data_IF_818325223358
#
_entry.id   IF_818325223358
#
_cell.length_a   1.000
_cell.length_b   1.000
_cell.length_c   1.000
_cell.angle_alpha   90.00
_cell.angle_beta   90.00
_cell.angle_gamma   90.00
#
_symmetry.space_group_name_H-M   'P 1'
#
loop_
_entity.id
_entity.type
_entity.pdbx_description
1 polymer ?
#
# COMPACT_ATOMS: atom_id res chain seq x y z
N UNK A 1 42.13 -26.04 -48.15
CA UNK A 1 40.50 -26.92 -47.69
C UNK A 1 40.72 -27.22 -46.18
N UNK A 2 39.65 -26.76 -45.07
CA UNK A 2 38.77 -26.08 -44.97
C UNK A 2 39.14 -25.87 -43.70
N UNK A 3 38.25 -24.45 -43.45
CA UNK A 3 38.20 -23.28 -42.32
C UNK A 3 37.46 -24.07 -40.95
N UNK A 4 38.00 -24.14 -40.02
CA UNK A 4 37.24 -24.24 -38.66
C UNK A 4 36.96 -23.09 -38.39
N UNK A 5 35.52 -22.92 -38.28
CA UNK A 5 35.06 -21.53 -37.80
C UNK A 5 34.96 -21.37 -35.95
N UNK A 6 35.44 -20.85 -35.31
CA UNK A 6 35.64 -20.66 -34.19
C UNK A 6 34.20 -20.83 -33.28
N UNK A 7 33.33 -22.10 -32.99
CA UNK A 7 32.00 -21.50 -31.96
C UNK A 7 32.44 -20.42 -30.91
N UNK A 8 31.13 -19.53 -31.29
CA UNK A 8 30.84 -18.67 -30.22
C UNK A 8 30.40 -19.65 -29.32
N UNK A 9 30.72 -19.08 -27.65
CA UNK A 9 29.99 -19.47 -26.69
C UNK A 9 28.66 -18.57 -26.77
N UNK A 10 27.63 -19.58 -26.55
CA UNK A 10 25.83 -19.56 -26.26
C UNK A 10 26.22 -19.04 -25.15
N UNK A 11 26.17 -17.92 -24.70
CA UNK A 11 25.80 -17.34 -23.54
C UNK A 11 24.17 -18.36 -22.67
N UNK A 12 24.22 -19.17 -21.98
CA UNK A 12 23.07 -19.67 -21.01
C UNK A 12 22.25 -18.13 -20.76
N UNK A 13 21.30 -18.54 -21.22
CA UNK A 13 20.04 -17.77 -20.84
C UNK A 13 19.82 -18.53 -19.32
N UNK A 14 20.13 -18.16 -18.42
CA UNK A 14 19.69 -18.62 -17.39
C UNK A 14 17.78 -18.67 -17.07
N UNK A 15 17.84 -20.03 -17.31
CA UNK A 15 16.17 -19.90 -17.00
C UNK A 15 15.57 -18.97 -16.37
N UNK A 16 14.09 -18.49 -16.06
CA UNK A 16 13.34 -17.97 -15.11
C UNK A 16 12.96 -19.10 -14.31
N UNK A 17 13.58 -20.46 -14.42
CA UNK A 17 12.98 -21.45 -13.51
C UNK A 17 12.81 -21.35 -11.85
N UNK A 18 13.85 -20.47 -11.43
CA UNK A 18 14.44 -20.53 -10.01
C UNK A 18 13.77 -19.92 -8.62
N UNK A 19 12.34 -19.24 -9.13
CA UNK A 19 11.26 -18.55 -8.71
C UNK A 19 10.50 -19.13 -7.67
N UNK A 20 10.67 -20.98 -7.96
CA UNK A 20 9.67 -22.15 -7.42
C UNK A 20 10.34 -22.63 -5.91
N UNK A 21 11.12 -22.04 -4.94
CA UNK A 21 11.43 -22.74 -4.11
C UNK A 21 10.97 -21.84 -2.77
N UNK A 22 9.52 -21.95 -1.89
CA UNK A 22 9.37 -21.94 -0.87
C UNK A 22 8.06 -21.80 -1.07
N UNK A 23 7.07 -22.86 -0.95
CA UNK A 23 6.26 -23.01 -0.61
C UNK A 23 5.69 -24.02 0.53
N UNK A 24 6.12 -23.76 1.45
CA UNK A 24 6.08 -24.15 2.69
C UNK A 24 5.38 -23.42 3.82
N UNK A 25 4.02 -23.26 4.44
CA UNK A 25 3.83 -23.93 5.22
C UNK A 25 1.82 -24.16 4.44
N UNK A 26 1.49 -25.31 4.67
CA UNK A 26 0.01 -25.20 4.81
C UNK A 26 -1.09 -24.66 3.73
N UNK A 27 -0.81 -25.03 2.28
CA UNK A 27 -1.89 -24.43 1.44
C UNK A 27 -2.56 -25.64 0.96
N UNK A 28 -3.95 -25.18 0.80
CA UNK A 28 -5.33 -25.93 0.17
C UNK A 28 -5.46 -25.69 -1.03
N UNK A 29 -5.77 -26.96 -1.71
CA UNK A 29 -6.27 -26.78 -3.05
C UNK A 29 -7.78 -26.38 -3.17
N UNK A 30 -8.55 -26.05 -3.97
CA UNK A 30 -9.64 -25.52 -4.16
C UNK A 30 -10.33 -25.76 -6.04
N UNK A 31 -11.11 -26.46 -6.44
CA UNK A 31 -11.48 -26.54 -7.61
C UNK A 31 -12.53 -25.58 -7.76
N UNK A 32 -12.86 -24.31 -8.23
CA UNK A 32 -13.85 -23.86 -8.54
C UNK A 32 -14.40 -23.69 -10.04
N UNK A 33 -15.57 -24.26 -10.18
CA UNK A 33 -16.26 -24.09 -11.60
C UNK A 33 -16.83 -22.80 -11.48
N UNK A 34 -16.57 -21.93 -12.91
CA UNK A 34 -17.06 -20.84 -12.91
C UNK A 34 -18.10 -20.42 -14.33
N UNK A 35 -19.01 -19.53 -14.50
CA UNK A 35 -19.44 -19.20 -16.25
C UNK A 35 -18.49 -18.63 -17.05
N UNK A 36 -18.87 -18.93 -17.92
CA UNK A 36 -18.17 -18.19 -19.64
C UNK A 36 -17.74 -16.95 -19.53
N UNK A 37 -18.88 -16.30 -18.72
CA UNK A 37 -19.32 -14.72 -18.92
C UNK A 37 -18.06 -14.54 -17.41
N UNK A 38 -17.91 -15.10 -16.24
CA UNK A 38 -17.26 -14.46 -15.31
C UNK A 38 -15.63 -15.06 -15.70
N UNK A 39 -15.40 -16.12 -16.80
CA UNK A 39 -14.14 -16.18 -16.82
C UNK A 39 -13.47 -15.23 -17.94
N UNK A 40 -14.41 -15.23 -19.08
CA UNK A 40 -14.12 -14.32 -20.17
C UNK A 40 -13.74 -12.36 -19.36
N UNK A 41 -14.18 -12.22 -18.33
CA UNK A 41 -14.56 -10.90 -17.38
C UNK A 41 -12.86 -11.13 -16.93
N UNK A 42 -12.39 -12.10 -16.45
CA UNK A 42 -11.10 -12.15 -15.66
C UNK A 42 -9.81 -12.35 -16.42
N UNK A 43 -9.81 -13.42 -17.59
CA UNK A 43 -9.46 -12.75 -18.82
C UNK A 43 -9.21 -11.25 -19.49
N UNK A 44 -10.32 -10.79 -19.07
CA UNK A 44 -10.05 -9.27 -19.75
C UNK A 44 -9.41 -8.27 -18.81
N UNK A 45 -9.63 -8.71 -17.67
CA UNK A 45 -9.32 -7.90 -16.18
C UNK A 45 -7.36 -8.36 -16.44
N UNK A 46 -6.96 -9.79 -16.04
CA UNK A 46 -5.86 -10.32 -16.13
C UNK A 46 -4.66 -9.52 -17.02
N UNK A 47 -5.54 -9.41 -18.37
CA UNK A 47 -4.81 -8.64 -19.50
C UNK A 47 -4.46 -7.51 -19.40
N UNK A 48 -5.56 -6.58 -18.83
CA UNK A 48 -5.20 -5.12 -18.40
C UNK A 48 -4.01 -5.00 -17.30
N UNK A 49 -4.05 -6.11 -16.32
CA UNK A 49 -3.14 -5.97 -15.57
C UNK A 49 -1.58 -6.31 -15.35
N UNK A 50 -1.58 -6.98 -16.28
CA UNK A 50 -0.41 -7.88 -16.81
C UNK A 50 0.00 -9.37 -16.02
N UNK A 51 -1.12 -9.59 -15.35
CA UNK A 51 -0.79 -10.78 -14.38
C UNK A 51 -1.86 -12.35 -15.00
N UNK A 52 -1.36 -13.12 -13.89
CA UNK A 52 -2.01 -14.61 -14.62
C UNK A 52 -3.58 -14.77 -13.72
N UNK A 53 -3.63 -15.31 -14.68
CA UNK A 53 -5.36 -15.75 -14.03
C UNK A 53 -5.40 -16.27 -12.32
N UNK A 54 -4.41 -16.83 -12.22
CA UNK A 54 -4.64 -17.65 -11.12
C UNK A 54 -4.22 -16.42 -9.89
N UNK A 55 -3.03 -15.50 -9.54
CA UNK A 55 -2.64 -14.63 -9.07
C UNK A 55 -3.86 -13.58 -9.23
N UNK A 56 -4.53 -13.22 -10.05
CA UNK A 56 -5.59 -12.66 -10.29
C UNK A 56 -6.74 -13.14 -9.15
N UNK A 57 -7.10 -14.27 -9.26
CA UNK A 57 -8.22 -15.27 -8.93
C UNK A 57 -7.72 -15.65 -6.78
N UNK A 58 -6.29 -15.32 -6.81
CA UNK A 58 -5.71 -15.33 -5.40
C UNK A 58 -6.43 -14.13 -4.93
N UNK A 59 -5.38 -12.90 -5.11
CA UNK A 59 -5.96 -11.72 -4.63
C UNK A 59 -7.44 -11.50 -4.88
N UNK A 60 -8.55 -12.12 -6.01
CA UNK A 60 -9.99 -11.39 -4.80
C UNK A 60 -10.02 -12.56 -3.67
N UNK A 61 -9.55 -13.49 -4.06
CA UNK A 61 -9.68 -14.53 -2.54
C UNK A 61 -9.32 -14.00 -1.49
N UNK A 62 -8.13 -13.56 -1.11
CA UNK A 62 -7.37 -12.73 -0.31
C UNK A 62 -8.41 -11.58 0.53
N UNK A 63 -9.20 -10.74 -0.58
CA UNK A 63 -10.52 -9.73 -0.07
C UNK A 63 -11.54 -10.27 1.04
N UNK A 64 -11.75 -11.63 1.08
CA UNK A 64 -12.35 -13.03 1.61
C UNK A 64 -12.10 -12.75 3.60
N UNK A 65 -10.71 -12.29 3.30
CA UNK A 65 -9.61 -12.05 4.87
C UNK A 65 -10.87 -11.03 5.50
N UNK A 66 -11.63 -10.14 4.38
CA UNK A 66 -11.97 -8.58 5.27
C UNK A 66 -13.54 -8.56 4.63
N UNK A 67 -13.84 -9.26 4.37
CA UNK A 67 -15.40 -9.15 3.59
C UNK A 67 -16.29 -10.35 3.07
N UNK A 68 -17.07 -10.20 4.04
CA UNK A 68 -17.93 -12.13 3.92
C UNK A 68 -19.29 -11.19 2.31
N UNK A 69 -19.67 -11.80 1.68
CA UNK A 69 -20.76 -11.45 0.73
C UNK A 69 -21.77 -12.41 1.47
N UNK A 70 -23.17 -11.76 1.53
CA UNK A 70 -24.52 -12.39 2.33
C UNK A 70 -24.94 -11.70 1.02
N UNK A 71 -26.40 -12.91 0.76
CA UNK A 71 -27.38 -12.85 0.07
C UNK A 71 -27.84 -11.62 -1.33
N UNK A 72 -27.61 -10.40 -0.62
CA UNK A 72 -27.91 -9.08 -1.14
C UNK A 72 -26.79 -7.82 -0.50
N UNK A 73 -26.21 -8.51 -0.01
CA UNK A 73 -25.11 -7.26 0.98
C UNK A 73 -23.87 -7.70 0.87
N UNK A 74 -22.63 -6.28 0.74
CA UNK A 74 -21.00 -7.22 1.01
C UNK A 74 -21.32 -6.15 1.92
N UNK A 75 -20.66 -7.29 3.46
CA UNK A 75 -20.32 -6.39 5.06
C UNK A 75 -18.97 -6.79 5.11
N UNK A 76 -18.50 -5.58 5.98
CA UNK A 76 -17.13 -6.22 6.28
C UNK A 76 -17.46 -7.24 7.56
N UNK A 77 -16.23 -7.95 8.08
CA UNK A 77 -16.38 -8.75 9.07
C UNK A 77 -16.96 -8.49 10.39
N UNK A 78 -17.12 -6.97 11.04
CA UNK A 78 -16.96 -6.37 11.69
C UNK A 78 -19.13 -5.18 11.88
N UNK A 79 -19.71 -6.17 10.49
CA UNK A 79 -21.12 -5.71 10.58
C UNK A 79 -21.48 -4.28 10.16
N UNK A 80 -20.31 -3.39 9.17
CA UNK A 80 -20.37 -2.12 8.89
C UNK A 80 -20.79 -2.22 7.39
N UNK A 81 -21.70 -1.29 7.03
CA UNK A 81 -21.58 -0.96 5.40
C UNK A 81 -20.57 -1.02 4.64
N UNK A 82 -20.22 -1.42 3.45
CA UNK A 82 -19.07 -1.66 2.74
C UNK A 82 -19.15 -0.47 1.38
N UNK A 83 -18.55 0.61 1.48
CA UNK A 83 -18.55 1.32 0.75
C UNK A 83 -17.31 1.03 -0.17
N UNK A 84 -17.35 0.92 -1.11
CA UNK A 84 -16.08 1.01 -2.17
C UNK A 84 -16.60 2.51 -2.55
N UNK A 85 -15.57 3.26 -2.42
CA UNK A 85 -15.20 4.70 -3.48
C UNK A 85 -13.93 4.85 -4.31
N UNK A 86 -14.11 5.17 -5.21
CA UNK A 86 -12.98 5.82 -6.46
C UNK A 86 -12.35 6.04 -5.53
N UNK A 87 -10.41 5.85 -5.51
CA UNK A 87 -9.53 6.91 -5.34
C UNK A 87 -9.75 8.22 -5.82
N UNK A 88 -9.56 8.76 -7.29
CA UNK A 88 -9.78 10.14 -7.53
C UNK A 88 -10.59 10.32 -6.70
N UNK A 89 -11.67 9.87 -6.48
CA UNK A 89 -12.82 10.47 -6.04
C UNK A 89 -13.02 10.57 -4.34
N UNK A 90 -12.49 9.80 -3.61
CA UNK A 90 -12.04 9.64 -2.30
C UNK A 90 -10.73 11.17 -2.19
N UNK A 91 -9.78 11.38 -2.94
CA UNK A 91 -9.01 12.22 -3.21
C UNK A 91 -9.56 14.02 -3.31
N UNK A 92 -10.44 13.82 -4.50
CA UNK A 92 -11.20 15.09 -4.44
C UNK A 92 -11.99 15.37 -3.04
N UNK A 93 -12.65 14.50 -2.64
CA UNK A 93 -13.51 14.58 -1.01
C UNK A 93 -12.27 15.21 0.14
N UNK A 94 -11.17 14.86 0.35
CA UNK A 94 -10.21 14.91 0.99
C UNK A 94 -9.60 16.39 0.59
N UNK A 95 -9.15 17.04 -0.53
CA UNK A 95 -8.92 18.20 -1.11
C UNK A 95 -9.37 19.38 -0.74
N UNK A 96 -11.11 19.03 -0.96
CA UNK A 96 -12.06 20.30 -0.79
C UNK A 96 -12.23 20.74 1.02
N UNK A 97 -11.85 20.01 2.23
CA UNK A 97 -12.12 19.81 3.59
C UNK A 97 -10.63 20.80 3.90
N UNK A 98 -10.90 21.50 4.83
CA UNK A 98 -9.89 22.32 5.48
C UNK A 98 -8.37 21.69 5.78
N UNK A 99 -7.58 22.29 6.30
CA UNK A 99 -6.30 21.24 6.71
C UNK A 99 -6.26 20.83 7.73
N UNK A 100 -6.82 21.19 8.42
CA UNK A 100 -7.56 20.97 10.19
C UNK A 100 -8.17 19.08 9.89
N UNK A 101 -9.07 19.52 8.92
CA UNK A 101 -9.94 18.68 9.00
C UNK A 101 -9.09 17.10 7.94
N UNK A 102 -8.56 18.09 6.73
CA UNK A 102 -7.54 16.57 6.33
C UNK A 102 -6.15 16.19 7.26
N UNK A 103 -6.02 16.43 8.46
CA UNK A 103 -5.04 16.27 8.90
C UNK A 103 -5.79 15.06 10.08
N UNK A 104 -6.96 15.58 10.37
CA UNK A 104 -7.73 14.58 11.59
C UNK A 104 -8.66 13.17 10.48
N UNK A 105 -8.52 13.33 9.64
CA UNK A 105 -9.10 12.64 8.33
C UNK A 105 -7.80 11.31 8.49
N UNK A 106 -6.39 11.94 8.08
CA UNK A 106 -5.32 11.05 7.85
C UNK A 106 -5.35 10.16 9.02
N UNK A 107 -5.25 10.54 10.35
CA UNK A 107 -4.54 10.17 11.55
C UNK A 107 -6.08 9.31 11.60
N UNK A 108 -7.29 9.53 11.29
CA UNK A 108 -8.55 8.21 11.74
C UNK A 108 -7.89 6.90 10.97
N UNK A 109 -7.96 7.49 9.40
CA UNK A 109 -7.49 6.25 8.69
C UNK A 109 -5.85 5.61 9.10
N UNK A 110 -5.26 6.40 9.20
CA UNK A 110 -3.67 5.67 9.78
C UNK A 110 -4.20 5.00 11.06
N UNK A 111 -4.84 5.35 12.10
CA UNK A 111 -5.23 4.65 13.81
C UNK A 111 -5.94 3.51 13.21
N UNK A 112 -7.05 3.17 12.11
CA UNK A 112 -7.39 2.06 11.43
C UNK A 112 -6.67 1.29 11.32
N UNK A 113 -6.18 1.88 10.43
CA UNK A 113 -4.84 0.58 9.51
C UNK A 113 -4.13 -0.43 11.10
N UNK A 114 -3.42 0.39 11.84
CA UNK A 114 -3.11 0.14 13.38
C UNK A 114 -3.40 -0.85 14.10
N UNK A 115 -4.84 -0.07 14.40
CA UNK A 115 -6.04 -0.87 15.10
C UNK A 115 -6.24 -2.17 14.27
N UNK A 116 -5.88 -2.62 13.18
CA UNK A 116 -6.34 -3.24 12.44
C UNK A 116 -5.28 -4.46 12.76
N UNK A 117 -4.08 -3.67 12.89
CA UNK A 117 -2.61 -4.39 13.04
C UNK A 117 -2.91 -5.58 14.56
N UNK A 118 -3.52 -4.21 15.30
CA UNK A 118 -3.22 -4.50 16.84
C UNK A 118 -4.06 -5.74 17.07
N UNK A 119 -5.48 -5.85 16.55
CA UNK A 119 -6.17 -7.00 16.47
C UNK A 119 -5.69 -8.33 16.12
N UNK A 120 -4.89 -8.40 15.02
CA UNK A 120 -3.88 -9.44 14.54
C UNK A 120 -2.60 -10.06 15.15
N UNK A 121 -2.44 -9.15 16.30
CA UNK A 121 -1.21 -9.34 17.04
C UNK A 121 0.39 -8.92 16.31
N UNK A 122 0.16 -7.98 15.15
CA UNK A 122 0.81 -7.29 14.32
C UNK A 122 1.21 -5.60 14.27
N UNK A 123 0.91 -5.50 15.78
CA UNK A 123 0.91 -3.67 15.57
C UNK A 123 2.29 -3.08 15.06
N UNK A 124 3.41 -3.88 15.66
CA UNK A 124 5.11 -3.52 15.37
C UNK A 124 5.38 -4.10 13.68
N UNK A 125 4.77 -4.91 13.41
CA UNK A 125 4.93 -5.36 11.89
C UNK A 125 4.81 -4.08 10.92
N UNK A 126 5.77 -3.33 10.78
CA UNK A 126 5.37 -2.29 9.94
C UNK A 126 5.09 -3.15 7.80
N UNK A 127 5.38 -3.91 7.56
CA UNK A 127 5.38 -4.60 6.91
C UNK A 127 4.09 -5.59 6.29
N UNK A 128 3.38 -5.98 7.56
CA UNK A 128 2.22 -6.19 7.52
C UNK A 128 0.99 -5.12 7.38
N UNK A 129 1.94 -3.80 8.06
CA UNK A 129 0.51 -2.73 8.08
C UNK A 129 0.94 -2.22 6.79
N UNK A 130 1.65 -2.06 5.64
CA UNK A 130 1.81 -1.94 4.52
C UNK A 130 1.09 -2.71 3.58
N UNK A 131 1.30 -3.82 3.92
CA UNK A 131 0.41 -4.94 2.81
C UNK A 131 -0.69 -4.85 3.26
N UNK A 132 -0.96 -4.24 4.35
CA UNK A 132 -2.90 -3.56 4.82
C UNK A 132 -3.43 -2.23 3.77
N UNK A 133 -2.41 -1.55 3.98
CA UNK A 133 -2.64 -0.30 3.10
C UNK A 133 -2.60 -0.75 1.45
N UNK A 134 -1.94 -1.89 0.81
CA UNK A 134 -1.95 -2.18 -0.40
C UNK A 134 -3.45 -2.79 -0.94
N UNK A 135 -3.28 -3.56 0.02
CA UNK A 135 -5.08 -4.54 -0.14
C UNK A 135 -6.23 -3.45 0.00
N UNK A 136 -6.01 -2.62 1.40
CA UNK A 136 -7.52 -1.93 1.39
C UNK A 136 -7.39 -0.92 0.60
N UNK A 137 -6.01 -0.96 -0.50
CA UNK A 137 -6.78 -0.03 -2.17
C UNK A 137 -5.85 1.63 -1.75
N UNK A 138 -5.45 1.49 -0.36
CA UNK A 138 -4.73 2.86 -0.08
C UNK A 138 -3.45 3.51 -1.46
N UNK A 139 -2.70 2.83 -0.66
CA UNK A 139 -1.43 3.21 -1.57
C UNK A 139 -0.50 1.92 -1.40
N UNK A 140 -0.17 1.84 -3.27
CA UNK A 140 0.95 0.35 -2.72
C UNK A 140 2.08 0.39 -2.28
N UNK A 141 2.59 -0.77 -1.39
CA UNK A 141 3.79 -1.12 -0.94
C UNK A 141 4.63 -0.54 -1.74
N UNK A 142 5.40 0.09 -1.06
CA UNK A 142 6.78 0.47 -2.45
C UNK A 142 8.05 1.35 -1.32
N UNK A 143 8.96 1.00 -1.44
CA UNK A 143 9.63 1.30 -0.82
C UNK A 143 11.42 1.17 -1.37
N UNK A 144 11.98 2.14 -1.37
CA UNK A 144 13.53 2.36 -2.16
C UNK A 144 14.47 1.96 -1.67
N UNK A 145 15.72 1.80 -2.37
CA UNK A 145 16.89 1.37 -2.11
C UNK A 145 17.86 1.70 -0.89
N UNK A 146 16.95 2.91 -0.17
CA UNK A 146 17.72 3.37 1.32
C UNK A 146 16.50 3.03 1.99
N UNK A 147 15.54 2.13 1.64
CA UNK A 147 14.53 2.00 2.61
C UNK A 147 13.75 2.70 3.11
N UNK A 148 13.14 4.25 2.43
CA UNK A 148 11.99 4.86 2.70
C UNK A 148 10.44 4.25 2.13
N UNK A 149 9.72 4.43 3.01
CA UNK A 149 8.51 4.10 2.65
C UNK A 149 8.03 5.78 1.86
N UNK A 150 7.34 5.17 0.28
CA UNK A 150 7.23 5.89 -0.41
C UNK A 150 5.73 5.99 -1.09
N UNK A 151 5.17 7.04 -0.39
CA UNK A 151 3.51 6.92 -0.60
C UNK A 151 3.36 8.10 -2.19
N UNK A 152 2.88 7.35 -2.79
CA UNK A 152 1.82 8.30 -4.37
C UNK A 152 1.63 9.26 -3.30
N UNK A 153 1.70 10.59 -4.16
CA UNK A 153 1.38 11.54 -3.92
C UNK A 153 -0.57 11.90 -4.58
N UNK A 154 -0.76 10.52 -5.34
CA UNK A 154 -1.97 10.55 -5.39
C UNK A 154 -3.21 9.90 -4.33
N UNK A 155 -2.45 9.87 -3.06
CA UNK A 155 -3.19 9.08 -2.18
C UNK A 155 -4.27 9.76 -1.29
N UNK A 156 -3.82 11.41 -1.10
CA UNK A 156 -4.67 12.52 -0.75
C UNK A 156 -3.52 13.35 -0.78
N UNK A 157 -4.01 14.72 0.14
CA UNK A 157 -3.56 16.31 -0.35
C UNK A 157 -1.88 15.92 1.06
N UNK A 158 -0.91 16.96 0.89
CA UNK A 158 0.02 16.58 1.56
C UNK A 158 -0.25 16.83 3.27
N UNK A 159 -0.64 17.63 3.45
CA UNK A 159 -1.32 17.77 5.08
C UNK A 159 -1.78 16.38 5.54
N UNK A 160 -3.06 15.51 4.78
CA UNK A 160 -3.59 14.27 4.78
C UNK A 160 -2.63 13.12 5.35
N UNK A 161 -1.60 13.24 3.88
CA UNK A 161 -0.75 12.04 3.92
C UNK A 161 0.97 12.25 4.96
N UNK A 162 0.97 13.33 5.79
CA UNK A 162 1.49 13.54 6.63
C UNK A 162 0.99 13.19 7.92
N UNK A 163 -0.44 13.47 8.32
CA UNK A 163 -0.83 12.85 9.06
C UNK A 163 -1.38 11.19 9.59
N UNK A 164 -1.51 10.80 8.18
CA UNK A 164 -1.52 9.61 8.14
C UNK A 164 0.07 8.63 8.37
N UNK A 165 0.57 9.17 7.73
CA UNK A 165 2.20 8.75 7.73
C UNK A 165 2.50 8.43 9.35
N UNK A 166 2.74 9.21 9.80
CA UNK A 166 3.15 9.84 11.15
C UNK A 166 2.10 9.02 12.30
N UNK A 167 1.15 8.88 12.17
CA UNK A 167 0.40 7.97 13.28
C UNK A 167 0.49 6.54 12.58
N UNK A 168 0.72 6.21 11.44
CA UNK A 168 1.11 4.70 11.08
C UNK A 168 2.46 4.54 11.50
N UNK A 169 3.54 5.13 11.79
CA UNK A 169 4.81 4.73 12.40
C UNK A 169 5.18 4.92 13.83
N UNK A 170 4.38 6.40 13.97
CA UNK A 170 4.38 6.46 15.41
C UNK A 170 2.88 6.60 16.41
N UNK A 171 2.59 6.21 16.94
CA UNK A 171 1.92 5.30 18.19
C UNK A 171 0.90 6.74 18.59
N UNK A 172 1.65 7.94 18.32
CA UNK A 172 1.10 9.39 18.85
C UNK A 172 0.47 10.28 17.60
N UNK A 173 -0.50 10.92 18.35
CA UNK A 173 -1.07 11.59 17.14
C UNK A 173 -0.65 12.83 16.30
N UNK A 174 -0.93 13.41 15.05
CA UNK A 174 -0.10 14.54 14.51
C UNK A 174 -1.27 15.68 14.55
N UNK A 175 -0.18 16.60 14.87
CA UNK A 175 -0.71 18.00 15.61
C UNK A 175 -1.45 18.71 14.40
N UNK A 176 -2.76 18.71 15.08
CA UNK A 176 -3.78 19.55 13.97
C UNK A 176 -3.19 21.13 13.95
N UNK A 177 -2.33 21.94 14.84
CA UNK A 177 -2.11 23.13 14.64
C UNK A 177 -0.82 23.25 13.67
N UNK A 178 -0.65 21.84 12.93
CA UNK A 178 0.53 21.96 11.42
C UNK A 178 0.20 22.18 10.31
N UNK A 179 -0.78 23.01 10.49
CA UNK A 179 -1.37 23.74 8.66
C UNK A 179 -0.37 24.58 8.26
N UNK A 180 -0.17 24.65 6.94
CA UNK A 180 0.59 25.53 6.03
C UNK A 180 0.57 26.47 6.88
N UNK A 181 -0.67 27.42 6.68
CA UNK A 181 -1.05 28.94 7.71
C UNK A 181 -0.15 28.91 9.22
N UNK A 182 -0.26 28.10 9.92
CA UNK A 182 0.26 28.12 11.27
C UNK A 182 1.96 27.93 10.86
N UNK A 183 2.36 27.51 10.13
CA UNK A 183 3.45 26.87 9.97
C UNK A 183 4.29 28.03 9.67
N UNK A 184 3.60 28.93 8.58
CA UNK A 184 4.28 30.50 7.98
C UNK A 184 4.27 31.40 8.85
N UNK A 185 3.23 31.37 9.89
CA UNK A 185 3.01 32.29 10.38
C UNK A 185 4.16 32.51 11.87
N UNK A 186 4.17 31.00 12.65
CA UNK A 186 4.44 30.93 14.04
C UNK A 186 5.76 30.31 13.92
N UNK A 187 6.78 31.16 13.78
CA UNK A 187 8.54 30.26 14.08
C UNK A 187 8.49 29.38 14.92
N UNK A 188 7.82 29.21 15.98
CA UNK A 188 7.66 27.97 17.10
C UNK A 188 7.29 26.59 16.31
N UNK A 189 6.23 26.94 15.41
CA UNK A 189 5.44 25.88 15.10
C UNK A 189 6.28 25.35 13.95
N UNK A 190 7.00 26.29 13.29
CA UNK A 190 8.08 25.87 11.88
C UNK A 190 8.99 25.05 12.35
N UNK A 191 9.41 25.63 13.20
CA UNK A 191 10.39 25.03 14.02
C UNK A 191 10.23 23.21 14.62
N UNK A 192 9.07 23.31 15.47
CA UNK A 192 8.88 21.88 15.53
C UNK A 192 8.32 21.06 14.64
N UNK A 193 7.59 21.22 13.56
CA UNK A 193 7.22 21.05 12.54
C UNK A 193 8.26 20.14 11.72
N UNK A 194 9.33 21.09 11.34
CA UNK A 194 10.38 20.67 10.55
C UNK A 194 11.21 19.36 11.50
N UNK A 195 11.07 19.90 12.68
CA UNK A 195 12.21 18.58 13.38
C UNK A 195 11.22 17.31 13.16
N UNK A 196 10.46 17.43 13.15
CA UNK A 196 9.62 15.97 13.64
C UNK A 196 8.89 15.59 12.49
N UNK A 197 8.34 16.20 11.58
CA UNK A 197 7.73 15.71 10.40
C UNK A 197 8.69 15.22 9.02
N UNK A 198 9.86 16.10 9.21
CA UNK A 198 11.19 15.53 8.39
C UNK A 198 10.75 15.18 6.84
N UNK A 199 9.86 16.31 6.67
CA UNK A 199 9.93 15.67 4.96
C UNK A 199 11.06 15.60 3.95
N UNK A 200 10.98 15.00 2.83
CA UNK A 200 12.26 14.79 2.35
C UNK A 200 11.81 14.72 0.57
N UNK A 201 12.46 14.87 0.23
CA UNK A 201 12.07 15.25 -1.33
C UNK A 201 12.75 14.03 -2.67
N UNK A 202 12.34 12.87 -2.47
CA UNK A 202 12.95 11.77 -3.00
C UNK A 202 12.54 11.30 -4.32
N UNK A 203 11.62 11.84 -4.40
CA UNK A 203 10.71 11.71 -5.77
C UNK A 203 9.58 12.54 -5.89
N UNK A 204 9.24 12.99 -7.40
CA UNK A 204 8.30 14.19 -7.79
C UNK A 204 7.24 13.44 -7.64
N UNK A 205 6.82 12.20 -7.81
CA UNK A 205 5.50 11.76 -7.87
C UNK A 205 5.06 10.88 -6.51
N UNK A 206 6.15 11.07 -5.03
CA UNK A 206 5.50 10.00 -3.69
C UNK A 206 6.30 11.30 -2.61
N UNK A 207 5.36 11.20 -1.84
CA UNK A 207 6.00 12.09 -0.47
C UNK A 207 6.81 10.57 0.40
N UNK A 208 7.86 11.39 1.23
CA UNK A 208 8.52 10.57 1.67
C UNK A 208 9.31 11.54 3.39
N UNK A 209 9.04 10.44 3.96
CA UNK A 209 9.61 11.67 5.34
C UNK A 209 10.68 10.40 6.22
N UNK A 210 11.59 11.50 6.42
CA UNK A 210 12.81 10.42 7.92
C UNK A 210 12.12 9.64 8.63
N UNK A 211 11.18 10.12 9.56
CA UNK A 211 10.87 9.08 10.59
C UNK A 211 10.12 8.07 9.84
N UNK A 212 9.88 7.87 8.60
CA UNK A 212 9.33 6.52 7.92
C UNK A 212 10.46 5.72 7.08
N UNK A 213 11.97 5.79 7.60
CA UNK A 213 12.57 5.31 7.28
C UNK A 213 12.62 3.67 8.04
N UNK A 214 12.67 2.34 7.34
CA UNK A 214 12.96 1.61 7.54
C UNK A 214 14.10 0.61 8.15
N UNK A 215 14.14 0.04 9.19
CA UNK A 215 15.58 0.18 9.51
C UNK A 215 16.43 -1.28 9.13
N UNK A 216 17.46 -1.08 8.72
CA UNK A 216 18.37 -2.15 7.71
C UNK A 216 18.52 -3.54 8.52
N UNK A 217 17.93 -4.61 7.95
CA UNK A 217 18.13 -5.55 8.52
C UNK A 217 19.27 -5.90 8.75
N UNK A 218 19.85 -6.29 10.29
CA UNK A 218 20.78 -6.70 10.90
C UNK A 218 21.29 -8.13 9.57
N UNK A 219 21.93 -8.33 9.20
CA UNK A 219 22.39 -9.59 8.55
C UNK A 219 22.80 -10.17 9.54
#
# INVERSE_FOLDING_TARGET
MSRNPTQKSAISRKSFSDRRSKLTDSTNVITVRIDDNLNNNLEKVRRKLGISKADLIRNYLELSRYIIKQKSSLQSLNDRDFIIIKRSYLRKLIEKEDEDEQIRLGDKLARFINDCARINGKLDDIFYKLDLCDNLGFFRNFIDDNNFVLIDKKFGSQKFVEAFAWRFFNQGEFNVNWTTSKIDDQSKIRTAYQKQVQPIDISSSHYSFEFAKLPEEEE
#
